data_IF_018995988574
#
_entry.id   IF_018995988574
#
_cell.length_a   1.000
_cell.length_b   1.000
_cell.length_c   1.000
_cell.angle_alpha   90.00
_cell.angle_beta   90.00
_cell.angle_gamma   90.00
#
_symmetry.space_group_name_H-M   'P 1'
#
loop_
_entity.id
_entity.type
_entity.pdbx_description
1 polymer ?
#
# COMPACT_ATOMS: atom_id res chain seq x y z
N UNK A 1 33.02 -26.99 26.66
CA UNK A 1 32.32 -26.27 26.97
C UNK A 1 31.43 -24.94 26.30
N UNK A 2 32.14 -25.02 24.98
CA UNK A 2 31.51 -24.17 24.18
C UNK A 2 30.09 -24.68 22.63
N UNK A 3 30.23 -25.85 22.84
CA UNK A 3 29.74 -26.83 21.95
C UNK A 3 27.96 -27.19 22.29
N UNK A 4 27.86 -26.83 23.74
CA UNK A 4 25.97 -27.20 24.36
C UNK A 4 25.75 -25.97 24.21
N UNK A 5 25.94 -24.99 23.94
CA UNK A 5 25.40 -23.52 23.95
C UNK A 5 24.72 -23.24 22.70
N UNK A 6 25.38 -23.82 21.77
CA UNK A 6 24.80 -23.79 20.04
C UNK A 6 23.81 -23.93 20.03
N UNK A 7 23.74 -25.66 20.60
CA UNK A 7 22.50 -26.46 20.24
C UNK A 7 21.20 -26.12 20.61
N UNK A 8 20.87 -25.40 22.52
CA UNK A 8 19.97 -24.73 22.68
C UNK A 8 19.98 -23.47 22.16
N UNK A 9 20.68 -22.37 21.65
CA UNK A 9 19.83 -21.40 20.76
C UNK A 9 19.45 -21.96 19.47
N UNK A 10 20.12 -23.10 18.79
CA UNK A 10 19.41 -23.52 17.36
C UNK A 10 17.64 -24.02 17.85
N UNK A 11 17.32 -24.63 18.69
CA UNK A 11 15.85 -25.24 19.53
C UNK A 11 14.96 -24.59 19.81
N UNK A 12 15.75 -22.99 20.17
CA UNK A 12 14.97 -22.04 20.66
C UNK A 12 14.39 -20.91 19.47
N UNK A 13 15.55 -21.12 18.06
CA UNK A 13 14.79 -20.36 17.12
C UNK A 13 13.73 -21.49 16.04
N UNK A 14 14.32 -22.50 15.76
CA UNK A 14 12.84 -23.26 15.53
C UNK A 14 11.71 -23.39 16.08
N UNK A 15 11.98 -23.84 17.58
CA UNK A 15 10.23 -23.61 17.90
C UNK A 15 9.84 -22.53 18.08
N UNK A 16 10.63 -21.15 17.62
CA UNK A 16 10.05 -19.60 17.31
C UNK A 16 9.57 -19.24 15.70
N UNK A 17 10.30 -20.52 15.03
CA UNK A 17 9.91 -20.24 13.58
C UNK A 17 8.31 -21.27 13.96
N UNK A 18 8.41 -22.34 14.39
CA UNK A 18 7.33 -23.33 14.40
C UNK A 18 5.87 -22.48 14.73
N UNK A 19 6.20 -21.59 15.99
CA UNK A 19 4.89 -21.32 16.63
C UNK A 19 4.74 -19.47 15.66
N UNK A 20 5.23 -19.02 14.66
CA UNK A 20 4.69 -17.94 13.27
C UNK A 20 4.12 -18.38 12.76
N UNK A 21 4.27 -20.02 12.33
CA UNK A 21 3.28 -21.06 11.57
C UNK A 21 1.83 -20.67 12.06
N UNK A 22 1.29 -20.81 13.30
CA UNK A 22 0.07 -21.18 13.83
C UNK A 22 -0.86 -19.70 13.81
N UNK A 23 -0.75 -18.70 13.29
CA UNK A 23 -1.69 -17.64 13.00
C UNK A 23 -2.24 -17.81 12.34
N UNK A 24 -3.66 -17.99 12.97
CA UNK A 24 -4.98 -18.34 12.37
C UNK A 24 -5.10 -17.46 11.06
N UNK A 25 -5.17 -17.89 9.69
CA UNK A 25 -5.72 -16.96 8.62
C UNK A 25 -7.15 -16.53 9.19
N UNK A 26 -6.91 -15.41 9.48
CA UNK A 26 -8.52 -14.57 9.93
C UNK A 26 -9.14 -14.32 8.21
N UNK A 27 -9.65 -15.14 7.68
CA UNK A 27 -10.63 -14.85 6.89
C UNK A 27 -11.41 -13.50 6.46
N UNK A 28 -10.53 -12.55 5.71
CA UNK A 28 -10.81 -11.46 5.68
C UNK A 28 -12.36 -11.12 4.89
N UNK A 29 -13.43 -10.76 5.23
CA UNK A 29 -14.41 -10.99 4.13
C UNK A 29 -14.28 -9.64 3.19
N UNK A 30 -14.39 -10.30 1.80
CA UNK A 30 -13.82 -9.68 0.47
C UNK A 30 -14.27 -9.89 -0.20
N UNK A 31 -14.73 -8.51 -0.72
CA UNK A 31 -15.66 -7.90 -2.20
C UNK A 31 -15.07 -7.86 -3.60
N UNK A 32 -14.60 -9.13 -4.76
CA UNK A 32 -14.37 -8.60 -5.82
C UNK A 32 -15.42 -8.66 -6.72
N UNK A 33 -14.65 -8.65 -8.19
CA UNK A 33 -15.30 -8.75 -9.18
C UNK A 33 -16.77 -7.86 -9.44
N UNK A 34 -16.97 -6.59 -8.64
CA UNK A 34 -18.07 -6.38 -9.15
C UNK A 34 -18.31 -5.26 -10.46
N UNK A 35 -18.75 -5.90 -11.01
CA UNK A 35 -19.57 -5.50 -12.37
C UNK A 35 -20.77 -4.93 -11.97
N UNK A 36 -21.24 -3.95 -13.25
CA UNK A 36 -22.57 -3.13 -13.17
C UNK A 36 -22.92 -3.43 -14.79
N UNK A 37 -24.41 -3.72 -14.74
CA UNK A 37 -24.63 -3.70 -15.98
C UNK A 37 -25.89 -2.97 -15.85
N UNK A 38 -26.97 -2.69 -17.24
CA UNK A 38 -27.87 -1.90 -17.40
C UNK A 38 -28.76 -2.89 -18.34
N UNK A 39 -30.08 -3.61 -17.36
CA UNK A 39 -31.22 -4.26 -18.17
C UNK A 39 -32.24 -3.34 -18.47
N UNK A 40 -32.90 -3.88 -19.62
CA UNK A 40 -33.93 -3.28 -20.31
C UNK A 40 -34.18 -1.42 -20.08
N UNK A 41 -33.03 -0.93 -20.25
CA UNK A 41 -33.09 0.42 -19.96
C UNK A 41 -33.20 1.15 -18.39
N UNK A 42 -34.27 0.13 -17.62
CA UNK A 42 -35.03 0.75 -16.56
C UNK A 42 -34.29 0.20 -15.28
N UNK A 43 -33.68 -1.28 -15.32
CA UNK A 43 -32.71 -1.82 -14.58
C UNK A 43 -31.46 -1.92 -14.08
N UNK A 44 -30.97 -1.84 -13.24
CA UNK A 44 -29.57 -2.35 -13.24
C UNK A 44 -28.89 -3.39 -12.23
N UNK A 45 -28.35 -4.12 -12.69
CA UNK A 45 -27.33 -5.18 -12.19
C UNK A 45 -26.25 -5.20 -11.95
N UNK A 46 -26.42 -5.30 -10.56
CA UNK A 46 -25.04 -5.43 -10.20
C UNK A 46 -24.22 -7.01 -9.43
N UNK A 47 -23.04 -7.79 -10.41
CA UNK A 47 -22.57 -8.84 -10.23
C UNK A 47 -21.22 -8.71 -9.16
N UNK A 48 -20.93 -9.06 -8.74
CA UNK A 48 -20.22 -9.67 -7.62
C UNK A 48 -19.67 -10.78 -6.94
N UNK A 49 -18.64 -10.71 -5.97
CA UNK A 49 -17.99 -12.17 -5.89
C UNK A 49 -17.57 -11.68 -4.47
N UNK A 50 -18.47 -12.47 -3.61
CA UNK A 50 -17.99 -12.78 -1.99
C UNK A 50 -17.26 -13.67 -1.49
N UNK A 51 -16.41 -13.44 -0.60
CA UNK A 51 -15.69 -14.28 0.14
C UNK A 51 -15.67 -14.17 2.18
N UNK A 52 -15.31 -15.28 2.41
CA UNK A 52 -15.54 -14.87 3.66
C UNK A 52 -16.62 -14.56 4.50
N UNK A 53 -17.96 -13.98 4.42
CA UNK A 53 -19.07 -13.73 4.55
C UNK A 53 -19.74 -15.04 5.47
N UNK A 54 -20.31 -14.06 6.95
CA UNK A 54 -20.75 -14.55 7.60
C UNK A 54 -22.51 -14.75 7.67
N UNK A 55 -23.25 -15.72 7.92
CA UNK A 55 -24.98 -15.29 7.57
C UNK A 55 -25.31 -13.76 8.80
N UNK A 56 -24.19 -13.82 9.80
CA UNK A 56 -24.68 -12.92 10.61
C UNK A 56 -24.07 -11.37 9.92
N UNK A 57 -23.52 -11.58 9.02
CA UNK A 57 -22.85 -10.01 8.12
C UNK A 57 -23.99 -9.44 7.36
N UNK A 58 -23.97 -8.28 7.24
CA UNK A 58 -24.53 -7.78 6.44
C UNK A 58 -24.49 -6.81 4.94
N UNK A 59 -24.62 -7.37 3.67
CA UNK A 59 -24.14 -6.67 2.58
C UNK A 59 -25.16 -5.55 2.03
N UNK A 60 -24.66 -4.30 2.23
CA UNK A 60 -25.33 -2.93 1.51
C UNK A 60 -24.58 -2.93 0.58
N UNK A 61 -25.25 -1.67 -0.94
CA UNK A 61 -24.46 -1.32 -1.60
C UNK A 61 -24.90 0.49 -1.57
N UNK A 62 -24.15 1.47 -2.10
CA UNK A 62 -24.14 2.63 -2.51
C UNK A 62 -24.65 2.96 -3.91
N UNK A 63 -24.99 3.65 -4.55
CA UNK A 63 -25.01 4.19 -5.73
C UNK A 63 -24.82 5.58 -5.62
N UNK A 64 -24.07 5.64 -6.39
CA UNK A 64 -23.79 7.50 -6.69
C UNK A 64 -23.36 7.80 -8.08
N UNK A 65 -24.26 8.52 -8.82
CA UNK A 65 -24.84 9.32 -10.08
C UNK A 65 -23.97 10.46 -10.11
N UNK A 66 -23.39 10.67 -11.39
CA UNK A 66 -22.24 11.64 -11.62
C UNK A 66 -22.88 12.92 -11.26
N UNK A 67 -23.75 13.42 -11.81
CA UNK A 67 -24.92 14.79 -12.02
C UNK A 67 -25.44 14.76 -10.64
N UNK A 68 -26.34 13.44 -10.13
CA UNK A 68 -27.10 14.04 -8.84
C UNK A 68 -26.72 13.68 -7.69
N UNK A 69 -25.61 12.94 -7.67
CA UNK A 69 -25.03 12.81 -6.50
C UNK A 69 -25.35 11.36 -5.62
N UNK A 70 -25.69 11.13 -4.89
CA UNK A 70 -26.00 10.08 -3.80
C UNK A 70 -27.35 9.61 -4.03
N UNK A 71 -27.39 8.02 -4.73
CA UNK A 71 -28.70 7.36 -5.25
C UNK A 71 -29.24 6.93 -4.31
N UNK A 72 -30.49 7.10 -3.53
CA UNK A 72 -31.31 6.15 -2.56
C UNK A 72 -32.23 5.67 -3.02
N UNK A 73 -31.75 4.15 -3.11
CA UNK A 73 -32.90 3.28 -3.86
C UNK A 73 -33.61 2.48 -2.44
N UNK A 74 -35.29 2.39 -3.04
CA UNK A 74 -36.03 2.03 -1.68
C UNK A 74 -35.86 0.83 -1.79
N UNK A 75 -36.00 -0.13 -0.62
CA UNK A 75 -35.57 -1.48 -0.52
C UNK A 75 -36.75 -2.51 -1.38
N UNK A 76 -37.98 -1.82 -1.55
CA UNK A 76 -38.69 -2.47 -2.37
C UNK A 76 -38.71 -2.93 -3.83
N UNK A 77 -37.54 -1.90 -4.36
CA UNK A 77 -37.33 -2.04 -5.39
C UNK A 77 -36.16 -2.80 -5.70
N UNK A 78 -35.02 -3.38 -4.68
CA UNK A 78 -34.24 -3.67 -4.52
C UNK A 78 -34.20 -5.44 -4.68
N UNK A 79 -33.83 -6.14 -5.56
CA UNK A 79 -33.97 -7.44 -5.16
C UNK A 79 -32.71 -8.31 -5.50
N UNK A 80 -32.52 -9.69 -5.09
CA UNK A 80 -31.24 -10.54 -4.86
C UNK A 80 -30.50 -10.44 -3.80
N UNK A 81 -28.95 -10.67 -3.88
CA UNK A 81 -28.29 -10.90 -3.10
C UNK A 81 -27.77 -9.77 -2.20
N UNK A 82 -28.61 -9.26 -1.65
CA UNK A 82 -28.29 -8.00 -0.26
C UNK A 82 -28.46 -8.27 0.87
N UNK A 83 -28.69 -7.64 2.03
CA UNK A 83 -28.60 -7.69 3.32
C UNK A 83 -28.17 -8.63 4.00
N UNK A 84 -28.86 -9.15 5.17
CA UNK A 84 -28.50 -10.20 6.08
C UNK A 84 -28.38 -11.21 4.89
N UNK A 85 -27.04 -12.74 5.33
CA UNK A 85 -27.49 -13.96 5.24
C UNK A 85 -27.47 -14.12 3.63
N UNK A 86 -26.84 -13.14 3.44
CA UNK A 86 -25.76 -13.38 1.83
C UNK A 86 -24.40 -14.61 2.23
N UNK A 87 -24.87 -15.66 1.19
CA UNK A 87 -23.85 -16.96 1.66
C UNK A 87 -22.70 -16.74 0.58
N UNK A 88 -21.59 -16.75 1.01
CA UNK A 88 -20.24 -17.08 0.19
C UNK A 88 -20.45 -17.33 -1.28
N UNK A 89 -19.85 -17.00 -2.30
CA UNK A 89 -20.15 -17.32 -3.85
C UNK A 89 -19.45 -16.33 -4.49
N UNK A 90 -19.42 -16.85 -6.11
CA UNK A 90 -19.48 -15.68 -7.29
C UNK A 90 -20.39 -15.61 -7.69
N UNK A 91 -20.47 -14.42 -9.33
CA UNK A 91 -21.71 -14.37 -9.44
C UNK A 91 -22.97 -13.71 -8.53
N UNK A 92 -22.90 -13.02 -7.05
CA UNK A 92 -24.11 -12.87 -6.22
C UNK A 92 -24.56 -11.71 -7.10
N UNK A 93 -25.60 -11.32 -7.16
CA UNK A 93 -26.79 -10.48 -7.61
C UNK A 93 -27.13 -9.95 -7.15
N UNK A 94 -27.55 -8.54 -7.71
CA UNK A 94 -28.38 -7.41 -7.24
C UNK A 94 -29.22 -6.65 -8.50
N UNK A 95 -29.83 -6.66 -8.18
CA UNK A 95 -31.50 -5.76 -9.21
C UNK A 95 -31.70 -4.88 -9.07
N UNK A 96 -31.50 -3.77 -9.12
CA UNK A 96 -32.58 -2.47 -8.84
C UNK A 96 -33.10 -1.94 -9.92
N UNK A 97 -34.55 -1.77 -9.89
CA UNK A 97 -35.42 -1.32 -10.37
C UNK A 97 -35.33 0.31 -10.13
N UNK A 98 -34.49 1.07 -11.06
CA UNK A 98 -34.50 2.50 -11.21
C UNK A 98 -35.35 3.16 -11.23
N UNK A 99 -36.52 3.17 -12.41
CA UNK A 99 -37.57 3.48 -13.21
C UNK A 99 -38.90 3.74 -12.11
N UNK A 100 -39.12 2.37 -11.49
CA UNK A 100 -40.45 2.29 -10.86
C UNK A 100 -39.83 3.00 -9.91
N UNK A 101 -38.55 3.12 -9.13
CA UNK A 101 -38.23 4.16 -8.08
C UNK A 101 -38.37 5.66 -8.29
N UNK A 102 -38.53 6.07 -9.70
CA UNK A 102 -38.60 7.52 -10.00
C UNK A 102 -37.56 7.78 -10.70
N UNK A 103 -36.03 7.06 -10.66
CA UNK A 103 -35.06 7.44 -11.49
C UNK A 103 -34.76 7.44 -13.05
N UNK A 104 -34.61 8.48 -13.47
CA UNK A 104 -34.08 7.91 -15.10
C UNK A 104 -32.77 7.70 -14.93
N UNK A 105 -32.05 6.64 -16.55
CA UNK A 105 -30.60 5.99 -16.23
C UNK A 105 -30.04 6.76 -16.99
N UNK A 106 -30.35 7.64 -17.66
CA UNK A 106 -29.42 8.30 -18.66
C UNK A 106 -28.06 8.88 -18.26
N UNK A 107 -27.17 8.23 -17.15
CA UNK A 107 -26.01 8.59 -17.04
C UNK A 107 -25.37 7.88 -16.45
N UNK A 108 -24.08 8.15 -16.24
CA UNK A 108 -22.88 7.06 -15.50
C UNK A 108 -23.39 6.57 -14.05
N UNK A 109 -23.35 5.59 -13.41
CA UNK A 109 -23.47 5.19 -12.01
C UNK A 109 -22.62 4.55 -11.80
N UNK A 110 -22.27 4.73 -10.37
CA UNK A 110 -20.97 4.13 -9.73
C UNK A 110 -21.77 3.24 -8.39
N UNK A 111 -21.82 2.11 -8.46
CA UNK A 111 -22.12 1.16 -6.99
C UNK A 111 -20.29 0.70 -6.33
N UNK A 112 -20.86 0.71 -5.31
CA UNK A 112 -19.68 0.55 -4.00
C UNK A 112 -20.11 -0.27 -3.04
N UNK A 113 -20.37 -1.58 -3.06
CA UNK A 113 -20.52 -2.33 -1.90
C UNK A 113 -19.74 -2.35 -0.66
N UNK A 114 -20.31 -2.56 0.52
CA UNK A 114 -20.16 -2.71 2.04
C UNK A 114 -20.37 -3.70 2.66
N UNK A 115 -19.79 -4.13 3.30
CA UNK A 115 -19.81 -5.19 3.90
C UNK A 115 -19.66 -5.01 5.65
N UNK A 116 -21.13 -5.13 6.32
CA UNK A 116 -20.76 -5.01 7.99
C UNK A 116 -20.52 -6.31 8.84
N UNK A 117 -19.09 -6.34 9.04
CA UNK A 117 -19.17 -7.40 9.96
C UNK A 117 -19.22 -7.10 11.12
N UNK A 118 -20.55 -8.07 11.52
CA UNK A 118 -21.05 -8.07 13.28
C UNK A 118 -19.97 -9.13 14.17
N UNK A 119 -18.78 -8.20 14.58
CA UNK A 119 -17.84 -9.26 15.79
C UNK A 119 -18.69 -9.67 16.75
N UNK A 120 -18.96 -11.11 16.36
CA UNK A 120 -19.27 -12.04 17.87
C UNK A 120 -20.29 -13.03 17.55
N UNK A 121 -20.40 -12.95 16.21
CA UNK A 121 -21.82 -14.32 16.00
C UNK A 121 -20.21 -15.68 15.70
N UNK A 122 -20.00 -16.39 16.27
CA UNK A 122 -19.55 -17.49 16.15
C UNK A 122 -18.47 -17.84 14.92
N UNK A 123 -17.20 -17.76 14.81
CA UNK A 123 -16.22 -17.53 13.84
C UNK A 123 -16.06 -19.55 13.67
N UNK A 124 -16.96 -19.92 13.39
CA UNK A 124 -16.55 -21.48 13.26
C UNK A 124 -14.95 -22.03 12.37
N UNK A 125 -14.30 -22.47 12.71
CA UNK A 125 -12.91 -22.45 11.73
C UNK A 125 -13.53 -23.23 10.30
N UNK A 126 -13.75 -22.74 9.27
CA UNK A 126 -14.08 -23.55 8.20
C UNK A 126 -13.43 -24.76 8.24
N UNK A 127 -13.73 -25.62 8.00
CA UNK A 127 -13.19 -27.03 7.39
C UNK A 127 -12.79 -26.68 5.93
N UNK A 128 -11.24 -27.09 5.74
CA UNK A 128 -10.52 -27.22 4.87
C UNK A 128 -11.16 -28.12 3.94
N UNK A 129 -12.40 -27.29 2.82
CA UNK A 129 -12.45 -28.18 1.43
C UNK A 129 -11.27 -27.90 0.68
N UNK A 130 -10.60 -28.95 0.27
CA UNK A 130 -9.12 -28.54 -0.13
C UNK A 130 -9.63 -28.90 -1.54
N UNK A 131 -9.85 -27.48 -2.42
CA UNK A 131 -9.75 -27.20 -3.36
C UNK A 131 -8.61 -26.90 -4.45
N UNK A 132 -8.18 -27.97 -5.22
CA UNK A 132 -7.06 -27.93 -6.19
C UNK A 132 -6.57 -26.46 -6.68
N UNK A 133 -5.66 -25.63 -6.37
CA UNK A 133 -5.64 -24.60 -6.53
C UNK A 133 -5.61 -24.02 -7.85
N UNK A 134 -6.60 -23.41 -8.28
CA UNK A 134 -6.64 -22.84 -9.85
C UNK A 134 -5.28 -21.59 -9.77
N UNK A 135 -4.41 -21.77 -10.00
CA UNK A 135 -3.44 -20.62 -10.09
C UNK A 135 -3.86 -19.39 -10.86
N UNK A 136 -4.50 -18.82 -9.97
CA UNK A 136 -4.74 -17.35 -10.19
C UNK A 136 -3.19 -16.80 -11.07
N UNK A 137 -4.02 -15.96 -12.50
CA UNK A 137 -2.47 -15.16 -12.46
C UNK A 137 -1.73 -14.62 -12.11
N UNK A 138 -0.15 -14.65 -11.80
CA UNK A 138 0.41 -14.10 -10.45
C UNK A 138 0.47 -12.41 -11.29
N UNK A 139 0.05 -11.58 -10.70
CA UNK A 139 -0.49 -10.63 -11.14
C UNK A 139 1.46 -10.02 -11.21
N UNK A 140 2.21 -10.32 -11.96
CA UNK A 140 3.47 -9.55 -12.70
C UNK A 140 4.12 -8.89 -11.85
N UNK A 141 3.92 -7.99 -10.66
CA UNK A 141 4.08 -7.04 -9.57
C UNK A 141 5.20 -6.83 -10.30
N UNK A 142 5.29 -5.39 -11.31
CA UNK A 142 6.34 -4.18 -11.63
C UNK A 142 6.84 -3.14 -10.72
N UNK A 143 8.07 -3.55 -10.23
CA UNK A 143 8.76 -2.56 -9.59
C UNK A 143 8.96 -1.20 -10.16
N UNK A 144 8.34 -0.05 -8.87
CA UNK A 144 8.16 1.02 -9.34
C UNK A 144 9.72 1.60 -10.32
N UNK A 145 9.43 2.69 -11.04
CA UNK A 145 9.89 3.80 -11.83
C UNK A 145 11.03 4.32 -10.93
N UNK A 146 11.70 5.35 -12.12
CA UNK A 146 12.50 6.41 -11.29
C UNK A 146 11.64 7.81 -10.44
N UNK A 147 10.46 7.72 -11.45
CA UNK A 147 9.38 8.73 -10.57
C UNK A 147 8.82 8.37 -8.94
N UNK A 148 9.45 7.02 -8.43
CA UNK A 148 8.98 7.43 -7.02
C UNK A 148 10.57 7.91 -6.18
N UNK A 149 11.56 8.68 -7.30
CA UNK A 149 12.75 8.87 -6.08
C UNK A 149 11.94 10.33 -5.88
N UNK A 150 11.09 10.80 -6.62
CA UNK A 150 10.36 12.11 -6.18
C UNK A 150 9.81 12.08 -4.66
N UNK A 151 9.45 10.93 -4.73
CA UNK A 151 8.83 10.73 -3.12
C UNK A 151 9.60 10.78 -1.78
N UNK A 152 11.59 10.29 -2.34
CA UNK A 152 12.35 10.66 -1.50
C UNK A 152 12.74 12.50 -1.34
N UNK A 153 12.51 13.02 -2.35
CA UNK A 153 12.65 14.24 -2.48
C UNK A 153 11.68 15.04 -1.20
N UNK A 154 10.36 14.53 -0.98
CA UNK A 154 9.46 14.88 -0.03
C UNK A 154 9.69 14.43 1.20
N UNK A 155 10.00 13.19 1.65
CA UNK A 155 10.54 12.23 2.71
C UNK A 155 11.54 11.18 2.54
N UNK A 156 12.64 11.64 3.21
CA UNK A 156 13.86 10.64 2.95
C UNK A 156 13.35 9.32 3.34
N UNK A 157 13.74 8.21 2.59
CA UNK A 157 13.11 6.94 2.87
C UNK A 157 11.89 6.44 2.54
N UNK A 158 10.75 7.00 1.93
CA UNK A 158 9.91 6.97 1.31
C UNK A 158 9.59 6.14 -0.09
N UNK A 159 10.51 7.21 -1.18
CA UNK A 159 10.82 6.25 -2.44
C UNK A 159 11.48 5.09 -1.76
N UNK A 160 12.37 4.52 -1.28
CA UNK A 160 12.76 3.48 -1.33
C UNK A 160 12.06 2.00 -0.96
N UNK A 161 10.81 2.14 -0.34
CA UNK A 161 9.63 1.64 -0.34
C UNK A 161 9.39 1.16 -1.70
N UNK A 162 8.93 1.64 -2.35
CA UNK A 162 8.20 1.71 -3.60
C UNK A 162 9.08 1.17 -4.78
N UNK A 163 10.22 1.28 -4.70
CA UNK A 163 11.48 0.66 -6.03
C UNK A 163 12.03 -0.87 -5.38
N UNK A 164 11.56 -0.92 -4.16
CA UNK A 164 11.66 -2.56 -3.97
C UNK A 164 10.55 -3.72 -3.75
N UNK A 165 10.67 -4.42 -4.83
CA UNK A 165 9.76 -5.83 -4.54
C UNK A 165 10.91 -6.93 -4.82
N UNK A 166 10.42 -8.19 -4.13
CA UNK A 166 9.07 -8.38 -3.77
C UNK A 166 8.21 -8.34 -2.44
N UNK A 167 9.14 -8.11 -1.78
CA UNK A 167 8.93 -7.79 0.00
C UNK A 167 9.10 -6.88 0.38
N UNK A 168 8.76 -5.69 0.63
CA UNK A 168 8.76 -3.75 1.24
C UNK A 168 9.28 -4.04 2.75
N UNK A 169 10.64 -4.71 2.87
CA UNK A 169 11.26 -4.39 4.43
C UNK A 169 10.88 -3.34 4.96
N UNK A 170 10.00 -2.91 5.74
CA UNK A 170 9.32 -1.71 6.41
C UNK A 170 10.22 -1.44 7.60
N UNK A 171 10.88 -2.18 7.98
CA UNK A 171 11.48 -2.16 9.43
C UNK A 171 12.17 -0.98 9.74
N UNK A 172 13.85 -1.66 9.35
CA UNK A 172 14.76 -0.19 9.56
C UNK A 172 14.32 1.12 8.83
N UNK A 173 13.99 1.38 7.72
CA UNK A 173 13.69 2.31 7.29
C UNK A 173 12.88 3.52 7.54
N UNK A 174 11.63 3.00 8.18
CA UNK A 174 11.24 4.54 9.46
C UNK A 174 12.24 4.77 10.77
N UNK A 175 12.94 3.83 10.76
CA UNK A 175 14.09 4.45 11.68
C UNK A 175 15.27 5.69 11.01
N UNK A 176 15.22 5.63 9.98
CA UNK A 176 16.55 6.23 9.29
C UNK A 176 15.05 7.98 8.39
N UNK A 177 14.13 7.69 8.03
CA UNK A 177 13.35 8.99 7.93
C UNK A 177 12.71 9.63 9.58
N UNK A 178 12.97 8.77 10.70
CA UNK A 178 12.39 8.72 11.93
C UNK A 178 14.10 9.98 12.36
N UNK A 179 15.16 8.98 12.42
CA UNK A 179 16.26 9.73 12.50
C UNK A 179 16.81 11.05 11.53
N UNK A 180 16.69 11.14 10.45
CA UNK A 180 16.91 12.08 10.25
C UNK A 180 15.50 13.30 10.19
N UNK A 181 14.36 13.26 10.47
CA UNK A 181 13.61 14.55 10.71
C UNK A 181 13.74 14.74 12.62
N UNK A 182 14.25 13.28 13.13
CA UNK A 182 14.97 14.15 14.52
C UNK A 182 16.05 14.79 14.87
N UNK A 183 17.25 14.88 13.78
CA UNK A 183 17.99 15.33 13.57
C UNK A 183 17.93 16.89 12.92
N UNK A 184 17.20 16.97 12.19
CA UNK A 184 17.03 18.75 12.02
C UNK A 184 15.63 19.23 13.09
N UNK A 185 14.99 18.76 13.49
CA UNK A 185 14.54 19.21 15.07
C UNK A 185 15.29 19.76 15.91
N UNK A 186 16.09 18.87 16.04
CA UNK A 186 17.41 18.76 17.17
C UNK A 186 18.30 20.05 16.85
N UNK A 187 18.50 20.00 15.38
CA UNK A 187 19.49 21.17 15.22
C UNK A 187 18.89 22.73 15.36
N UNK A 188 17.32 22.59 14.38
CA UNK A 188 16.82 23.72 14.91
C UNK A 188 16.67 24.18 16.26
N UNK A 189 16.49 23.20 17.33
CA UNK A 189 16.13 23.85 18.54
C UNK A 189 17.42 24.25 19.24
N UNK A 190 18.61 23.97 18.83
CA UNK A 190 20.04 24.04 19.08
C UNK A 190 20.33 25.39 18.78
N UNK A 191 19.66 25.85 17.27
CA UNK A 191 20.17 27.07 16.60
C UNK A 191 19.28 28.04 17.92
N UNK A 192 18.14 27.73 17.88
CA UNK A 192 16.96 28.95 18.76
C UNK A 192 17.87 29.20 20.12
N UNK A 193 18.74 28.05 20.98
CA UNK A 193 19.52 27.99 22.13
C UNK A 193 20.66 29.38 21.66
N UNK A 194 21.22 28.93 20.45
CA UNK A 194 22.49 29.47 20.13
C UNK A 194 22.09 31.48 20.21
N UNK A 195 21.35 30.97 19.32
CA UNK A 195 20.66 33.20 19.00
C UNK A 195 20.36 33.29 20.74
N UNK A 196 19.49 32.48 21.34
CA UNK A 196 18.86 33.27 22.76
C UNK A 196 20.09 33.62 23.91
N UNK A 197 21.16 33.01 23.44
CA UNK A 197 22.48 33.03 24.37
C UNK A 197 23.45 34.16 24.06
N UNK A 198 23.54 34.34 22.55
CA UNK A 198 24.32 35.23 21.86
C UNK A 198 23.50 36.39 22.36
N UNK A 199 21.95 36.95 21.96
CA UNK A 199 21.18 38.12 22.80
C UNK A 199 21.64 38.12 23.99
N UNK A 200 22.37 37.36 24.83
CA UNK A 200 22.56 38.03 26.42
C UNK A 200 23.59 38.09 26.08
N UNK A 201 24.80 37.44 25.63
CA UNK A 201 25.65 37.79 25.20
C UNK A 201 25.90 39.54 24.92
N UNK A 202 25.05 39.90 23.96
CA UNK A 202 25.14 41.60 23.46
C UNK A 202 24.83 42.24 24.22
N UNK A 203 23.53 41.49 25.43
CA UNK A 203 23.26 42.85 26.65
C UNK A 203 24.16 43.21 27.68
N UNK A 204 25.32 41.77 27.77
CA UNK A 204 26.50 42.68 28.87
C UNK A 204 27.19 43.36 28.50
N UNK A 205 27.42 43.79 29.39
CA UNK A 205 28.44 45.19 29.39
C UNK A 205 30.03 44.81 29.89
N UNK A 206 30.48 43.51 30.69
CA UNK A 206 31.47 43.48 31.23
C UNK A 206 31.42 41.83 30.03
N UNK A 207 32.92 42.26 29.83
CA UNK A 207 33.61 40.80 28.81
C UNK A 207 33.92 39.96 29.93
N UNK A 208 33.99 40.33 30.70
CA UNK A 208 34.72 38.93 32.00
C UNK A 208 32.82 38.39 32.35
N UNK A 209 32.00 38.69 31.91
CA UNK A 209 30.54 38.25 32.50
C UNK A 209 29.66 37.96 31.20
N UNK A 210 30.57 38.70 30.06
CA UNK A 210 29.88 38.01 28.48
C UNK A 210 30.51 36.63 27.90
N UNK A 211 31.46 36.40 28.08
CA UNK A 211 32.54 35.23 27.62
C UNK A 211 31.64 33.92 27.93
N UNK A 212 31.04 33.63 28.78
CA UNK A 212 30.54 31.92 29.04
C UNK A 212 28.93 32.11 28.02
N UNK A 213 28.47 33.42 27.75
CA UNK A 213 27.28 33.00 26.77
C UNK A 213 27.87 33.08 25.87
N UNK A 214 29.03 33.81 25.25
CA UNK A 214 29.32 33.67 23.76
C UNK A 214 30.04 32.26 23.52
N UNK A 215 30.38 31.56 24.80
CA UNK A 215 31.10 30.13 24.55
C UNK A 215 29.80 29.16 24.71
N UNK A 216 28.92 29.61 25.11
CA UNK A 216 27.81 28.39 25.24
C UNK A 216 27.04 28.87 23.45
N UNK A 217 26.81 30.27 23.19
CA UNK A 217 26.07 30.27 21.98
C UNK A 217 26.94 30.06 20.61
N UNK A 218 28.26 29.79 20.94
CA UNK A 218 28.73 28.99 19.51
C UNK A 218 29.18 27.30 19.94
N UNK A 219 28.71 26.57 21.33
CA UNK A 219 28.58 25.36 21.49
C UNK A 219 27.31 24.80 20.99
N UNK A 220 26.04 25.90 21.13
CA UNK A 220 25.23 25.60 20.47
C UNK A 220 25.15 25.57 18.79
N UNK A 221 25.72 26.61 18.44
CA UNK A 221 25.87 26.84 16.58
C UNK A 221 26.59 25.39 16.13
N UNK A 222 27.59 25.19 16.92
CA UNK A 222 28.75 23.71 15.83
C UNK A 222 27.45 22.52 16.36
N UNK A 223 26.50 22.01 17.40
CA UNK A 223 25.80 21.22 17.46
C UNK A 223 24.64 20.91 16.28
N UNK A 224 24.12 22.75 16.14
CA UNK A 224 23.19 22.85 14.94
C UNK A 224 23.81 22.70 13.49
N UNK A 225 25.11 23.46 13.50
CA UNK A 225 25.53 22.79 12.38
C UNK A 225 26.34 21.60 11.92
N UNK A 226 26.52 20.71 12.91
CA UNK A 226 26.49 19.15 12.47
C UNK A 226 25.52 18.14 12.55
N UNK A 227 24.35 18.64 13.27
CA UNK A 227 23.04 17.95 13.34
C UNK A 227 22.46 18.16 12.08
N UNK A 228 22.66 19.34 11.56
CA UNK A 228 21.79 19.90 9.69
C UNK A 228 22.97 19.24 9.07
N UNK A 229 23.71 18.90 8.98
CA UNK A 229 24.77 18.66 7.88
C UNK A 229 24.73 16.65 8.12
N UNK A 230 24.31 16.35 8.56
CA UNK A 230 24.81 15.23 8.83
C UNK A 230 23.19 14.66 8.21
N UNK A 231 21.72 15.11 9.17
CA UNK A 231 20.07 15.47 8.61
C UNK A 231 20.40 15.23 6.99
N UNK A 232 21.26 16.43 6.49
CA UNK A 232 21.20 16.62 4.61
C UNK A 232 21.93 15.82 3.71
N UNK A 233 22.97 15.30 4.58
CA UNK A 233 24.15 14.01 3.91
C UNK A 233 23.15 12.83 3.75
N UNK A 234 22.33 12.54 4.92
CA UNK A 234 21.60 11.29 4.96
C UNK A 234 20.52 11.47 3.81
N UNK A 235 19.46 12.59 3.81
CA UNK A 235 18.65 12.72 2.85
C UNK A 235 19.15 12.55 1.50
N UNK A 236 19.85 13.45 1.10
CA UNK A 236 20.92 13.30 -0.30
C UNK A 236 21.49 11.83 -0.72
N UNK A 237 22.07 11.34 0.48
CA UNK A 237 22.20 9.96 -0.31
C UNK A 237 21.06 8.79 0.02
N UNK A 238 19.88 8.96 0.45
CA UNK A 238 18.73 8.24 0.12
C UNK A 238 17.93 8.69 -1.32
N UNK A 239 17.97 9.86 -1.85
CA UNK A 239 17.69 10.38 -3.05
C UNK A 239 18.51 9.84 -3.97
N UNK A 240 19.59 9.50 -3.98
CA UNK A 240 20.77 9.02 -4.74
C UNK A 240 20.09 7.74 -5.22
N UNK A 241 20.38 7.00 -3.87
CA UNK A 241 20.17 5.72 -3.73
C UNK A 241 18.70 5.01 -4.58
N UNK A 242 17.61 5.52 -4.81
CA UNK A 242 16.80 5.49 -4.40
C UNK A 242 16.24 5.62 -6.10
N UNK A 243 16.92 6.74 -6.56
CA UNK A 243 17.29 7.30 -8.25
C UNK A 243 18.20 6.36 -9.09
N UNK A 244 19.10 5.84 -8.29
CA UNK A 244 20.23 4.74 -8.88
C UNK A 244 19.19 3.34 -8.94
N UNK A 245 18.54 3.08 -8.04
CA UNK A 245 17.94 1.91 -7.89
C UNK A 245 16.56 2.06 -8.97
N UNK A 246 15.97 3.08 -8.90
CA UNK A 246 14.94 3.70 -9.79
C UNK A 246 14.92 2.97 -11.29
N UNK A 247 16.17 3.33 -11.69
CA UNK A 247 17.08 3.35 -13.11
C UNK A 247 17.64 2.31 -13.49
N UNK A 248 18.01 1.43 -12.84
CA UNK A 248 17.93 0.09 -12.95
C UNK A 248 17.14 -0.95 -12.86
N UNK A 249 15.98 -0.59 -12.31
CA UNK A 249 14.57 -0.74 -12.17
C UNK A 249 13.95 -0.82 -13.62
N UNK A 250 13.88 -0.01 -14.06
CA UNK A 250 13.52 0.72 -15.76
C UNK A 250 14.14 -0.35 -16.49
N UNK A 251 15.74 -0.49 -16.45
CA UNK A 251 16.12 -1.11 -17.39
C UNK A 251 16.15 -2.16 -17.32
N UNK A 252 15.45 -3.05 -16.07
CA UNK A 252 14.90 -4.58 -15.70
C UNK A 252 14.20 -4.29 -17.01
N UNK A 253 12.88 -3.88 -16.39
CA UNK A 253 11.08 -3.71 -17.23
C UNK A 253 11.95 -3.96 -19.21
N UNK A 254 12.60 -3.15 -19.09
CA UNK A 254 13.08 -3.00 -20.72
C UNK A 254 13.36 -4.14 -21.50
N UNK A 255 14.30 -4.87 -20.24
CA UNK A 255 14.48 -6.30 -20.99
C UNK A 255 13.40 -7.89 -21.20
N UNK A 256 12.49 -7.17 -19.83
CA UNK A 256 11.62 -8.26 -19.28
C UNK A 256 10.19 -8.11 -20.27
N UNK A 257 9.75 -7.09 -20.44
CA UNK A 257 8.37 -6.91 -21.71
C UNK A 257 8.95 -7.44 -22.94
N UNK A 258 8.18 -8.43 -22.70
CA UNK A 258 8.11 -9.31 -24.04
C UNK A 258 7.13 -7.97 -24.84
N UNK A 259 8.00 -8.08 -26.33
CA UNK A 259 7.59 -7.20 -26.89
C UNK A 259 6.48 -7.76 -27.21
N UNK A 260 4.94 -6.57 -27.26
CA UNK A 260 3.87 -6.35 -27.89
C UNK A 260 3.25 -7.36 -29.34
N UNK A 261 4.40 -7.48 -29.85
CA UNK A 261 4.48 -8.19 -31.26
C UNK A 261 5.58 -8.64 -31.19
N UNK A 262 5.34 -10.06 -31.19
CA UNK A 262 6.77 -11.07 -31.50
C UNK A 262 6.53 -11.70 -33.07
N UNK A 263 7.56 -11.62 -33.48
CA UNK A 263 8.05 -12.42 -35.11
C UNK A 263 8.52 -13.56 -35.02
N UNK A 264 8.49 -15.09 -35.04
CA UNK A 264 9.35 -16.31 -35.07
C UNK A 264 9.28 -16.67 -36.31
N UNK A 265 10.42 -16.00 -37.18
CA UNK A 265 10.37 -16.93 -38.11
C UNK A 265 10.25 -18.62 -37.95
N UNK A 266 9.99 -19.63 -38.35
CA UNK A 266 9.84 -20.62 -38.40
C UNK A 266 9.55 -21.56 -39.89
N UNK A 267 9.84 -22.76 -39.89
CA UNK A 267 9.24 -23.99 -40.80
C UNK A 267 8.45 -24.91 -40.63
N UNK A 268 7.08 -24.67 -41.16
CA UNK A 268 6.09 -26.12 -40.71
C UNK A 268 5.89 -26.56 -42.22
N UNK A 269 6.24 -27.95 -42.45
CA UNK A 269 5.87 -28.81 -43.98
C UNK A 269 6.55 -28.82 -44.69
N UNK A 270 8.02 -28.45 -44.74
CA UNK A 270 8.80 -27.63 -45.67
C UNK A 270 8.87 -26.28 -46.16
N UNK A 271 7.81 -25.16 -45.63
CA UNK A 271 7.88 -24.39 -46.44
C UNK A 271 8.41 -22.91 -45.22
N UNK A 272 8.39 -21.89 -45.46
CA UNK A 272 8.89 -20.96 -44.48
C UNK A 272 7.53 -20.29 -43.93
N UNK A 273 7.44 -20.23 -42.67
CA UNK A 273 5.99 -19.25 -42.07
C UNK A 273 6.59 -18.60 -41.20
N UNK A 274 6.12 -17.28 -40.94
CA UNK A 274 6.11 -16.56 -40.28
C UNK A 274 4.90 -16.42 -39.00
N UNK A 275 5.35 -16.72 -37.45
CA UNK A 275 4.38 -16.29 -36.67
C UNK A 275 4.02 -15.21 -35.67
N UNK A 276 3.31 -14.48 -36.12
CA UNK A 276 2.58 -13.26 -35.31
C UNK A 276 2.07 -13.74 -33.84
N UNK A 277 2.52 -13.33 -32.89
CA UNK A 277 2.04 -13.20 -32.07
C UNK A 277 1.53 -11.61 -31.33
N UNK A 278 0.25 -11.54 -31.18
CA UNK A 278 0.11 -10.18 -30.53
C UNK A 278 -0.52 -10.36 -29.16
N UNK A 279 -0.47 -9.52 -28.50
CA UNK A 279 -1.02 -9.87 -27.31
C UNK A 279 -1.93 -8.36 -26.84
N UNK A 280 -3.27 -7.92 -26.75
CA UNK A 280 -3.95 -7.37 -26.40
C UNK A 280 -3.54 -7.05 -24.85
#
# INVERSE_FOLDING_TARGET
>A
MHQQYALFWLKRWVAFFLMLSALPAVSQVAVTNIRINVIEESSVEILYDITGNQPADSVYFRLRSQINGVLNPAPQFISGDWGQDVSPGTNRRIVWRALENGFELDENIRATLLVKVIPGAGRKPAESVTETPIALPKKKYRPGGPEFALLSVVAPGVGNIFVQSPKPVIGHRLGITATCYGLMLYGFMERKKSRDDYALYEQQRNRTAAQPFYDSANDHHHRYMIATRLSGAIWITDIVATLVKGVRNQKQRTKTVEPKVSLKPGYQSGYPVAVFNYKF
#
